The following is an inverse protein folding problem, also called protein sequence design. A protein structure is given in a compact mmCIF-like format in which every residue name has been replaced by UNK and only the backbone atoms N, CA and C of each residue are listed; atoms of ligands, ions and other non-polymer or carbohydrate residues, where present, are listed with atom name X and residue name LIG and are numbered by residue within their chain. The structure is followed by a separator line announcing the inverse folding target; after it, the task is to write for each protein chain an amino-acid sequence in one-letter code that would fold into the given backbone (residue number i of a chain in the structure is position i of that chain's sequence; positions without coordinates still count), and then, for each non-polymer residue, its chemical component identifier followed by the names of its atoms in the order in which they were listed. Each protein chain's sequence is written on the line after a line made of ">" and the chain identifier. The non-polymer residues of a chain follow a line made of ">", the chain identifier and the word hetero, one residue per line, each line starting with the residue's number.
data_IF_822334114604
#
_entry.id   IF_822334114604
#
_cell.length_a   1.000
_cell.length_b   1.000
_cell.length_c   1.000
_cell.angle_alpha   90.00
_cell.angle_beta   90.00
_cell.angle_gamma   90.00
#
_symmetry.space_group_name_H-M   'P 1'
#
loop_
_entity.id
_entity.type
_entity.pdbx_description
1 polymer ?
#
# COMPACT_ATOMS: atom_id res chain seq x y z
N UNK A 1 -50.30 -13.07 1.23
CA UNK A 1 -48.84 -13.48 1.18
C UNK A 1 -48.14 -12.00 0.88
N UNK A 2 -47.58 -11.85 2.35
CA UNK A 2 -46.91 -10.16 1.70
C UNK A 2 -45.38 -10.53 1.28
N UNK A 3 -45.06 -10.00 0.45
CA UNK A 3 -43.92 -10.35 -0.24
C UNK A 3 -42.76 -9.44 0.30
N UNK A 4 -41.87 -10.17 1.39
CA UNK A 4 -41.09 -9.61 1.92
C UNK A 4 -39.86 -9.16 0.49
N UNK A 5 -40.36 -8.55 -0.06
CA UNK A 5 -38.94 -8.51 -0.90
C UNK A 5 -38.18 -6.64 -0.55
N UNK A 6 -38.16 -6.41 0.62
CA UNK A 6 -37.63 -4.81 1.10
C UNK A 6 -36.14 -5.96 1.46
N UNK A 7 -35.52 -5.98 2.14
CA UNK A 7 -34.09 -6.05 2.67
C UNK A 7 -33.07 -6.53 1.80
N UNK A 8 -33.77 -7.11 0.55
CA UNK A 8 -32.65 -7.28 -0.50
C UNK A 8 -31.61 -6.32 -1.41
N UNK A 9 -32.40 -5.06 -1.02
CA UNK A 9 -32.19 -3.76 -1.63
C UNK A 9 -31.21 -3.39 -0.82
N UNK A 10 -31.24 -3.32 0.75
CA UNK A 10 -30.51 -2.96 1.92
C UNK A 10 -29.41 -3.24 2.02
N UNK A 11 -29.24 -4.25 1.53
CA UNK A 11 -27.41 -5.30 1.91
C UNK A 11 -26.87 -4.87 0.64
N UNK A 12 -27.11 -4.30 -0.38
CA UNK A 12 -26.10 -3.87 -1.44
C UNK A 12 -25.47 -3.07 -1.19
N UNK A 13 -25.80 -1.74 -0.10
CA UNK A 13 -25.28 -0.66 -0.34
C UNK A 13 -24.09 -0.51 0.86
N UNK A 14 -24.04 -1.61 1.57
CA UNK A 14 -23.09 -1.78 2.66
C UNK A 14 -21.46 -2.10 1.97
N UNK A 15 -21.26 -2.67 0.94
CA UNK A 15 -20.10 -2.95 0.58
C UNK A 15 -19.34 -1.63 -0.14
N UNK A 16 -20.36 -0.88 -0.41
CA UNK A 16 -19.01 0.29 -1.16
C UNK A 16 -18.22 1.21 -0.19
N UNK A 17 -17.84 0.85 1.34
CA UNK A 17 -17.40 1.77 2.38
C UNK A 17 -16.04 0.94 2.64
N UNK A 18 -15.53 0.14 2.34
CA UNK A 18 -14.69 -0.46 2.45
C UNK A 18 -13.45 0.25 1.65
N UNK A 19 -13.12 1.65 1.32
CA UNK A 19 -11.88 2.66 0.84
C UNK A 19 -10.68 1.85 1.60
N UNK A 20 -9.20 1.69 1.04
CA UNK A 20 -8.26 1.74 1.69
C UNK A 20 -7.90 3.28 2.14
N UNK A 21 -7.78 2.90 3.74
CA UNK A 21 -7.46 4.50 4.77
C UNK A 21 -6.43 4.41 4.82
N UNK A 22 -5.14 4.60 3.74
CA UNK A 22 -3.92 4.62 3.83
C UNK A 22 -3.57 5.55 3.42
N UNK A 23 -2.18 6.34 3.92
CA UNK A 23 -1.44 7.64 3.34
C UNK A 23 -0.62 7.15 2.00
N UNK A 24 -0.46 7.73 1.32
CA UNK A 24 -0.05 7.46 0.19
C UNK A 24 1.42 7.12 0.03
N UNK A 25 2.14 7.21 1.07
CA UNK A 25 3.30 6.91 1.43
C UNK A 25 3.05 5.48 1.99
N UNK A 26 2.66 5.28 2.13
CA UNK A 26 1.91 3.59 2.63
C UNK A 26 1.92 2.58 1.50
N UNK A 27 1.18 3.33 0.72
CA UNK A 27 0.71 2.81 -0.70
C UNK A 27 2.46 2.30 -1.84
N UNK A 28 2.94 3.18 -1.27
CA UNK A 28 4.24 3.18 -2.00
C UNK A 28 5.09 2.24 -1.00
N UNK A 29 4.82 2.52 -0.22
CA UNK A 29 5.79 1.49 0.77
C UNK A 29 5.61 -0.03 0.25
N UNK A 30 4.28 -0.48 0.37
CA UNK A 30 3.63 -1.85 -0.04
C UNK A 30 4.15 -2.29 -1.08
N UNK A 31 3.72 -1.07 -2.19
CA UNK A 31 4.25 -1.85 -3.96
C UNK A 31 5.88 -1.51 -3.81
N UNK A 32 6.62 -1.17 -2.99
CA UNK A 32 8.12 -1.28 -3.27
C UNK A 32 8.35 -2.50 -2.51
N UNK A 33 7.45 -2.84 -1.21
CA UNK A 33 7.70 -4.66 -0.73
C UNK A 33 7.67 -5.52 -1.04
N UNK A 34 6.43 -4.98 -2.03
CA UNK A 34 5.93 -6.52 -2.88
C UNK A 34 6.75 -6.69 -4.11
N UNK A 35 7.26 -5.63 -4.75
CA UNK A 35 8.01 -5.48 -6.12
C UNK A 35 9.55 -6.30 -5.56
N UNK A 36 10.23 -5.66 -4.05
CA UNK A 36 11.43 -6.44 -3.53
C UNK A 36 11.29 -8.13 -3.44
N UNK A 37 10.12 -8.40 -3.00
CA UNK A 37 9.68 -9.87 -2.89
C UNK A 37 9.40 -10.71 -4.61
N UNK A 38 8.75 -9.94 -5.35
CA UNK A 38 8.70 -10.33 -6.72
C UNK A 38 9.99 -9.94 -7.90
N UNK A 39 11.44 -10.12 -7.15
CA UNK A 39 13.26 -10.38 -7.12
C UNK A 39 12.93 -8.38 -7.70
N UNK A 40 12.37 -8.16 -8.23
CA UNK A 40 12.46 -6.56 -8.92
C UNK A 40 13.31 -5.40 -8.34
N UNK A 41 14.00 -6.08 -8.01
CA UNK A 41 14.97 -5.17 -6.92
C UNK A 41 15.35 -3.87 -7.01
N UNK A 42 14.90 -3.57 -8.68
CA UNK A 42 15.50 -2.12 -8.73
C UNK A 42 14.30 -1.32 -8.56
N UNK A 43 13.08 -1.38 -9.11
CA UNK A 43 12.15 -0.71 -9.27
C UNK A 43 11.60 -0.56 -7.60
N UNK A 44 12.07 -1.81 -6.84
CA UNK A 44 11.86 -1.45 -5.52
C UNK A 44 12.76 -0.26 -4.98
N UNK A 45 13.88 -0.06 -5.63
CA UNK A 45 14.75 0.84 -4.96
C UNK A 45 14.24 2.41 -5.52
N UNK A 46 13.56 2.46 -6.55
CA UNK A 46 13.33 3.15 -7.12
C UNK A 46 12.46 4.36 -6.02
N UNK A 47 10.94 3.15 -5.97
CA UNK A 47 9.94 3.70 -5.07
C UNK A 47 10.48 4.00 -3.85
N UNK A 48 11.00 2.97 -3.33
CA UNK A 48 12.16 3.37 -1.45
C UNK A 48 12.56 4.58 -1.57
N UNK A 49 13.09 5.59 -2.93
CA UNK A 49 13.68 6.61 -3.18
C UNK A 49 12.86 7.47 -2.90
N UNK A 50 11.89 7.38 -4.25
CA UNK A 50 10.52 8.36 -4.02
C UNK A 50 9.91 8.27 -2.78
N UNK A 51 9.68 7.40 -1.45
CA UNK A 51 9.05 7.99 -0.55
C UNK A 51 10.24 9.02 0.06
N UNK A 52 11.15 8.79 0.37
CA UNK A 52 12.56 9.40 0.86
C UNK A 52 12.06 11.04 0.75
N UNK A 53 12.21 10.90 -1.16
CA UNK A 53 11.95 12.43 -1.63
C UNK A 53 11.01 13.29 -0.82
N UNK A 54 9.53 12.28 -1.13
CA UNK A 54 8.56 13.14 -1.62
C UNK A 54 7.99 12.88 -0.33
N UNK A 55 8.03 11.95 1.23
CA UNK A 55 6.85 11.88 2.36
C UNK A 55 8.38 11.78 3.31
N UNK A 56 9.72 12.40 3.69
CA UNK A 56 10.67 12.27 4.43
C UNK A 56 10.69 12.33 5.67
N UNK A 57 9.11 12.71 6.24
CA UNK A 57 9.39 12.63 8.08
C UNK A 57 8.24 11.52 8.09
N UNK A 58 8.23 10.45 7.15
CA UNK A 58 6.72 9.80 7.00
C UNK A 58 7.46 8.58 7.89
N UNK A 59 6.47 7.81 9.06
CA UNK A 59 6.96 6.32 9.25
C UNK A 59 7.52 5.12 7.74
N UNK A 60 6.55 5.80 6.27
CA UNK A 60 6.72 4.67 5.30
C UNK A 60 8.70 4.95 5.08
N UNK A 61 8.72 6.53 5.02
CA UNK A 61 10.12 6.66 5.08
C UNK A 61 11.60 6.19 5.62
N UNK A 62 11.17 6.28 6.91
CA UNK A 62 12.29 5.41 8.38
C UNK A 62 12.15 3.96 7.31
N UNK A 63 11.11 3.17 6.91
CA UNK A 63 11.16 1.64 6.69
C UNK A 63 11.90 1.61 5.63
N UNK A 64 12.12 2.58 4.61
CA UNK A 64 12.21 2.92 2.92
C UNK A 64 13.39 2.83 3.57
N UNK A 65 14.13 3.80 3.96
CA UNK A 65 15.61 3.53 4.52
C UNK A 65 16.14 2.20 4.47
N UNK A 66 15.50 1.59 5.90
CA UNK A 66 16.13 0.46 6.72
C UNK A 66 16.02 -0.40 5.39
N UNK A 67 15.44 -0.25 4.27
CA UNK A 67 15.16 -1.21 2.79
C UNK A 67 16.46 -1.03 1.95
N UNK A 68 16.51 -0.34 2.08
CA UNK A 68 17.49 0.45 0.75
C UNK A 68 18.66 0.14 1.42
N UNK A 69 19.25 0.09 2.43
CA UNK A 69 20.65 -0.39 3.11
C UNK A 69 20.71 -1.60 2.82
N UNK A 70 19.76 -2.28 3.39
CA UNK A 70 19.66 -3.91 3.12
C UNK A 70 19.97 -4.30 1.26
N UNK A 71 19.49 -3.82 0.60
CA UNK A 71 19.37 -3.59 -0.70
C UNK A 71 20.87 -3.78 -1.02
N UNK A 72 21.44 -2.61 -0.72
CA UNK A 72 22.50 -2.10 -1.16
C UNK A 72 23.90 -3.21 -0.84
N UNK A 73 23.42 -3.75 0.43
CA UNK A 73 24.33 -4.59 1.20
C UNK A 73 24.24 -6.19 0.73
N UNK A 74 23.33 -6.40 0.54
CA UNK A 74 23.16 -7.93 -0.83
C UNK A 74 24.27 -7.80 -2.29
N UNK A 75 24.60 -6.39 -2.57
CA UNK A 75 25.03 -6.61 -3.76
C UNK A 75 26.74 -7.31 -4.06
#
# INVERSE_FOLDING_TARGET
>A
MKQLWWPTWLCLAVLALSGCNGSKADELLDTAQFEEKQNNRDHARQLYEEILRDYPKSEAARKAQDRLDRIKADR
#
